data_IF_395150931248
#
_entry.id   IF_395150931248
#
_cell.length_a   1.000
_cell.length_b   1.000
_cell.length_c   1.000
_cell.angle_alpha   90.00
_cell.angle_beta   90.00
_cell.angle_gamma   90.00
#
_symmetry.space_group_name_H-M   'P 1'
#
loop_
_entity.id
_entity.type
_entity.pdbx_description
1 polymer ?
#
# COMPACT_ATOMS: atom_id res chain seq x y z
N UNK A 1 4.46 20.16 -2.98
CA UNK A 1 4.72 20.92 -3.69
C UNK A 1 3.81 20.03 -5.16
N UNK A 2 2.77 20.51 -5.36
CA UNK A 2 1.72 20.30 -6.88
C UNK A 2 1.95 21.81 -6.95
N UNK A 3 3.35 22.60 -7.99
CA UNK A 3 3.16 23.62 -8.64
C UNK A 3 2.41 23.54 -9.93
N UNK A 4 1.84 22.29 -10.73
CA UNK A 4 0.92 22.44 -11.75
C UNK A 4 -0.24 23.69 -11.42
N UNK A 5 -1.14 23.14 -10.11
CA UNK A 5 -2.24 23.55 -9.96
C UNK A 5 -2.70 24.65 -10.27
N UNK A 6 -1.66 25.91 -9.87
CA UNK A 6 -1.90 27.70 -10.15
C UNK A 6 -1.56 28.08 -11.41
N UNK A 7 -0.47 27.10 -12.10
CA UNK A 7 0.36 27.54 -13.36
C UNK A 7 -0.04 26.71 -14.72
N UNK A 8 -0.95 25.84 -14.52
CA UNK A 8 -1.34 24.96 -15.22
C UNK A 8 -0.03 24.09 -16.35
N UNK A 9 0.68 23.99 -15.40
CA UNK A 9 2.16 23.28 -16.00
C UNK A 9 1.50 21.57 -15.61
N UNK A 10 2.12 20.80 -16.37
CA UNK A 10 2.09 19.44 -16.24
C UNK A 10 2.58 19.21 -15.33
N UNK A 11 1.90 18.23 -14.28
CA UNK A 11 2.36 17.69 -13.22
C UNK A 11 2.54 16.06 -12.91
N UNK A 12 3.31 15.35 -11.85
CA UNK A 12 2.70 13.59 -11.85
C UNK A 12 2.78 13.56 -10.50
N UNK A 13 1.94 12.49 -10.29
CA UNK A 13 1.18 12.65 -8.94
C UNK A 13 1.92 12.13 -7.67
N UNK A 14 3.35 11.47 -8.31
CA UNK A 14 4.38 10.89 -7.73
C UNK A 14 4.08 9.06 -8.29
N UNK A 15 4.41 8.08 -6.92
CA UNK A 15 4.14 6.75 -6.90
C UNK A 15 3.00 6.41 -6.66
N UNK A 16 2.54 5.84 -7.76
CA UNK A 16 1.19 5.27 -7.35
C UNK A 16 -0.05 5.97 -8.04
N UNK A 17 0.43 7.22 -8.62
CA UNK A 17 0.23 7.92 -9.37
C UNK A 17 -1.64 7.73 -10.44
N UNK A 18 -1.38 6.63 -10.94
CA UNK A 18 -2.61 6.11 -11.74
C UNK A 18 -3.43 5.08 -10.92
N UNK A 19 -3.36 4.96 -9.82
CA UNK A 19 -4.10 4.67 -8.77
C UNK A 19 -4.74 5.66 -8.14
N UNK A 20 -3.98 6.95 -7.72
CA UNK A 20 -4.54 7.64 -7.09
C UNK A 20 -5.32 8.85 -7.56
N UNK A 21 -5.25 8.85 -9.32
CA UNK A 21 -6.27 9.06 -10.29
C UNK A 21 -7.30 8.04 -9.96
N UNK A 22 -7.08 6.90 -10.03
CA UNK A 22 -8.45 6.55 -10.17
C UNK A 22 -9.82 5.98 -9.04
N UNK A 23 -8.61 6.16 -7.41
CA UNK A 23 -10.10 6.72 -6.65
C UNK A 23 -9.92 7.84 -6.17
N UNK A 24 -9.31 8.86 -6.49
CA UNK A 24 -9.95 10.07 -6.31
C UNK A 24 -11.11 10.31 -7.41
N UNK A 25 -11.38 9.45 -8.50
CA UNK A 25 -12.39 10.25 -9.61
C UNK A 25 -13.45 9.21 -8.93
N UNK A 26 -13.23 7.92 -8.44
CA UNK A 26 -14.43 6.65 -7.60
C UNK A 26 -14.98 7.87 -6.92
N UNK A 27 -14.28 8.29 -5.59
CA UNK A 27 -14.83 9.03 -4.73
C UNK A 27 -15.44 10.59 -5.14
N UNK A 28 -15.05 11.33 -6.27
CA UNK A 28 -15.93 12.14 -6.46
C UNK A 28 -16.66 12.20 -7.54
N UNK A 29 -17.13 11.10 -8.05
CA UNK A 29 -18.20 10.41 -8.71
C UNK A 29 -19.20 9.13 -7.54
N UNK A 30 -18.62 8.71 -6.03
CA UNK A 30 -19.36 8.55 -4.99
C UNK A 30 -19.40 7.04 -6.18
N UNK A 31 -18.52 6.44 -6.98
CA UNK A 31 -18.99 5.08 -7.41
C UNK A 31 -19.13 3.79 -6.31
N UNK A 32 -19.54 2.92 -6.89
CA UNK A 32 -20.11 1.77 -5.65
C UNK A 32 -18.56 0.71 -5.36
N UNK A 33 -17.72 1.05 -6.29
CA UNK A 33 -16.63 0.35 -6.05
C UNK A 33 -15.09 0.80 -7.41
N UNK A 34 -14.38 0.85 -7.08
CA UNK A 34 -13.04 1.10 -7.83
C UNK A 34 -12.22 -0.15 -7.78
N UNK A 35 -11.84 -0.36 -9.28
CA UNK A 35 -10.92 -1.75 -10.18
C UNK A 35 -9.42 -1.13 -10.23
N UNK A 36 -8.61 -1.49 -9.82
CA UNK A 36 -6.96 -1.17 -10.36
C UNK A 36 -7.10 -3.17 -10.55
N UNK A 37 -6.44 -3.25 -11.96
CA UNK A 37 -6.30 -4.08 -12.90
C UNK A 37 -4.54 -3.92 -12.83
N UNK A 38 -4.20 -5.52 -12.52
CA UNK A 38 -2.95 -5.97 -12.44
C UNK A 38 -2.86 -7.13 -13.67
N UNK A 39 -1.49 -7.90 -13.80
CA UNK A 39 -1.59 -9.52 -14.15
C UNK A 39 -1.41 -10.52 -13.55
N UNK A 40 -1.75 -10.50 -12.01
CA UNK A 40 -2.09 -11.45 -11.58
C UNK A 40 -3.13 -11.14 -10.57
N UNK A 41 -4.18 -12.09 -10.27
CA UNK A 41 -5.18 -12.65 -9.46
C UNK A 41 -5.53 -11.79 -8.12
N UNK A 42 -5.66 -11.00 -8.11
CA UNK A 42 -5.30 -10.12 -6.98
C UNK A 42 -4.13 -9.86 -6.15
N UNK A 43 -4.27 -9.66 -4.86
CA UNK A 43 -3.05 -9.57 -3.41
C UNK A 43 -3.02 -11.29 -3.33
N UNK A 44 -1.85 -11.34 -3.42
CA UNK A 44 -1.51 -12.89 -3.01
C UNK A 44 -0.86 -13.52 -1.28
N UNK A 45 -0.78 -14.41 -0.91
CA UNK A 45 -0.71 -14.80 0.15
C UNK A 45 1.42 -14.71 0.25
N UNK A 46 1.88 -14.76 -0.60
CA UNK A 46 3.42 -14.23 -0.50
C UNK A 46 3.47 -14.29 -2.01
N UNK A 47 4.80 -14.02 -2.89
CA UNK A 47 5.00 -13.52 -3.81
C UNK A 47 5.61 -15.00 -4.66
N UNK A 48 4.58 -15.36 -5.71
CA UNK A 48 4.05 -16.31 -6.00
C UNK A 48 5.64 -16.67 -7.39
N UNK A 49 6.80 -15.53 -7.64
CA UNK A 49 7.72 -15.46 -7.87
C UNK A 49 9.02 -16.84 -7.34
N UNK A 50 8.73 -16.22 -5.88
CA UNK A 50 9.33 -16.94 -4.35
C UNK A 50 8.58 -18.78 -4.60
N UNK A 51 7.40 -18.08 -4.31
CA UNK A 51 7.02 -19.79 -4.22
C UNK A 51 5.44 -20.28 -4.39
N UNK A 52 5.80 -21.14 -5.73
CA UNK A 52 4.32 -21.21 -6.59
C UNK A 52 3.14 -21.69 -6.35
N UNK A 53 2.85 -22.11 -5.00
CA UNK A 53 1.57 -22.42 -4.41
C UNK A 53 1.25 -21.28 -4.00
N UNK A 54 1.16 -20.26 -3.88
CA UNK A 54 0.82 -18.60 -3.57
C UNK A 54 -0.33 -18.25 -3.80
N UNK A 55 -1.71 -18.17 -2.68
CA UNK A 55 -2.54 -18.43 -3.06
C UNK A 55 -3.56 -16.58 -3.43
N UNK A 56 -4.69 -16.72 -3.98
CA UNK A 56 -5.46 -15.03 -4.02
C UNK A 56 -5.80 -14.95 -2.29
N UNK A 57 -5.29 -13.57 -1.57
CA UNK A 57 -6.22 -13.35 -0.57
C UNK A 57 -7.60 -12.45 -1.49
N UNK A 58 -8.40 -13.34 -0.91
CA UNK A 58 -10.00 -12.68 -1.10
C UNK A 58 -10.26 -11.31 -1.29
N UNK A 59 -9.96 -11.16 0.62
CA UNK A 59 -10.58 -10.22 1.28
C UNK A 59 -8.99 -9.58 2.25
N UNK A 60 -9.48 -8.32 1.61
CA UNK A 60 -8.47 -7.41 2.96
C UNK A 60 -9.02 -6.49 3.47
N UNK A 61 -8.78 -5.49 4.87
CA UNK A 61 -8.77 -4.36 5.08
C UNK A 61 -7.93 -3.38 4.59
N UNK A 62 -8.11 -2.01 4.48
CA UNK A 62 -7.54 -1.06 3.95
C UNK A 62 -5.96 -1.05 4.99
N UNK A 63 -6.27 -1.43 5.98
CA UNK A 63 -5.19 -1.28 6.93
C UNK A 63 -4.08 -2.56 6.27
N UNK A 64 -4.74 -3.75 6.47
CA UNK A 64 -3.45 -4.85 5.94
C UNK A 64 -3.47 -4.50 4.86
N UNK A 65 -3.64 -3.96 3.70
CA UNK A 65 -2.97 -3.56 2.31
C UNK A 65 -2.16 -2.62 2.44
N UNK A 66 -2.30 -1.46 3.35
CA UNK A 66 -1.21 -0.45 3.65
C UNK A 66 -0.21 -1.00 4.46
N UNK A 67 0.22 -2.03 5.04
CA UNK A 67 0.75 -2.29 5.92
C UNK A 67 1.75 -3.51 4.78
N UNK A 68 0.97 -4.47 3.91
CA UNK A 68 1.38 -4.77 2.83
C UNK A 68 2.02 -4.77 1.98
N UNK A 69 1.68 -3.15 1.39
CA UNK A 69 2.15 -2.57 0.75
C UNK A 69 3.15 -2.06 1.34
N UNK A 70 3.52 -1.27 2.72
CA UNK A 70 4.70 -0.24 3.06
C UNK A 70 5.98 -1.48 3.20
N UNK A 71 6.10 -2.76 3.42
CA UNK A 71 6.62 -3.98 3.40
C UNK A 71 7.13 -4.65 1.75
N UNK A 72 6.58 -3.81 0.83
CA UNK A 72 7.09 -4.11 -0.60
C UNK A 72 5.95 -4.82 -0.99
N UNK A 73 4.98 -5.63 -0.78
CA UNK A 73 3.98 -6.23 -1.80
C UNK A 73 3.72 -5.31 -2.95
N UNK A 74 3.37 -6.09 -4.00
CA UNK A 74 2.70 -5.13 -4.85
C UNK A 74 0.77 -5.10 -4.89
N UNK A 75 0.89 -4.30 -3.86
CA UNK A 75 -0.60 -4.32 -4.03
C UNK A 75 -0.85 -2.71 -4.21
N UNK A 76 -1.76 -1.76 -3.66
CA UNK A 76 -2.01 -0.70 -4.14
C UNK A 76 -0.95 0.30 -3.05
N UNK A 77 -0.59 1.44 -3.27
CA UNK A 77 0.61 2.36 -2.18
C UNK A 77 -0.90 3.00 -1.47
N UNK A 78 -0.46 3.27 0.08
CA UNK A 78 -1.48 3.72 0.97
C UNK A 78 -1.70 4.51 0.16
N UNK A 79 -1.24 5.90 -0.14
CA UNK A 79 -1.51 7.12 -0.20
C UNK A 79 -2.72 7.39 -1.63
N UNK A 80 -2.46 5.82 -2.84
CA UNK A 80 -3.53 5.82 -3.80
C UNK A 80 -4.74 5.38 -3.21
N UNK A 81 -4.72 4.47 -2.44
CA UNK A 81 -6.24 4.05 -0.97
C UNK A 81 -6.99 5.35 -0.53
N UNK A 82 -6.05 6.16 -0.46
CA UNK A 82 -6.79 7.51 0.46
C UNK A 82 -7.99 8.07 0.38
N UNK A 83 -8.65 8.41 -1.21
CA UNK A 83 -9.61 8.62 -1.68
C UNK A 83 -10.71 7.74 -1.58
N UNK A 84 -10.34 6.46 -1.80
CA UNK A 84 -11.01 5.46 -1.70
C UNK A 84 -11.66 4.84 -0.03
N UNK A 85 -10.54 5.06 0.81
CA UNK A 85 -10.52 4.94 2.22
C UNK A 85 -11.75 5.93 2.58
N UNK A 86 -11.22 6.90 2.48
CA UNK A 86 -12.04 8.46 2.86
C UNK A 86 -13.25 8.31 2.12
N UNK A 87 -13.54 7.67 1.07
CA UNK A 87 -15.06 7.80 0.53
C UNK A 87 -15.88 6.19 1.06
N UNK A 88 -15.08 5.44 1.82
CA UNK A 88 -15.93 4.18 1.97
C UNK A 88 -16.32 3.39 1.09
N UNK A 89 -15.30 3.78 -0.46
CA UNK A 89 -15.83 3.08 -1.43
C UNK A 89 -14.46 1.70 -1.21
N UNK A 90 -14.76 0.88 -1.54
CA UNK A 90 -14.59 -0.41 -1.48
C UNK A 90 -13.43 -0.72 -3.33
N UNK A 91 -11.77 -0.81 -3.09
CA UNK A 91 -11.06 -1.38 -4.53
C UNK A 91 -10.86 -3.08 -4.55
N UNK A 92 -10.90 -3.19 -5.95
CA UNK A 92 -10.92 -4.22 -5.88
C UNK A 92 -10.05 -4.21 -7.06
N UNK A 93 -8.77 -5.62 -6.78
CA UNK A 93 -7.23 -6.15 -7.68
C UNK A 93 -7.95 -7.18 -8.33
N UNK A 94 -7.60 -7.24 -9.52
CA UNK A 94 -8.34 -8.08 -11.21
C UNK A 94 -7.36 -8.03 -11.51
N UNK A 95 -7.43 -8.95 -12.45
CA UNK A 95 -6.13 -9.51 -13.37
C UNK A 95 -6.97 -9.49 -14.77
N UNK A 96 -5.98 -8.77 -15.43
CA UNK A 96 -6.24 -8.40 -16.65
C UNK A 96 -6.13 -9.85 -17.69
N UNK A 97 -5.29 -10.65 -17.38
CA UNK A 97 -5.23 -12.12 -18.03
C UNK A 97 -6.24 -13.26 -17.28
N UNK A 98 -6.98 -12.72 -16.51
CA UNK A 98 -7.82 -13.73 -15.86
C UNK A 98 -9.27 -12.60 -15.60
N UNK A 99 -10.23 -12.16 -16.38
CA UNK A 99 -10.99 -11.39 -15.73
C UNK A 99 -12.00 -11.35 -15.30
N UNK A 100 -12.99 -13.06 -15.43
CA UNK A 100 -13.25 -13.98 -14.55
C UNK A 100 -13.20 -14.20 -13.17
N UNK A 101 -12.19 -14.21 -13.15
CA UNK A 101 -11.25 -14.31 -11.24
C UNK A 101 -11.77 -13.39 -10.47
N UNK A 102 -12.10 -13.59 -9.02
CA UNK A 102 -12.99 -12.86 -8.35
C UNK A 102 -12.05 -11.21 -7.58
N UNK A 103 -10.08 -11.92 -7.91
CA UNK A 103 -9.45 -10.80 -7.51
C UNK A 103 -9.67 -11.08 -5.95
N UNK A 104 -8.78 -9.86 -5.03
CA UNK A 104 -8.93 -9.08 -4.08
C UNK A 104 -9.87 -7.76 -3.83
N UNK A 105 -11.14 -8.24 -2.86
CA UNK A 105 -11.66 -7.03 -2.13
C UNK A 105 -10.55 -6.57 -1.41
N UNK A 106 -10.52 -5.11 -1.56
CA UNK A 106 -10.05 -4.00 0.11
C UNK A 106 -11.35 -3.31 0.70
N UNK A 107 -11.41 -3.09 1.81
CA UNK A 107 -12.78 -3.00 2.34
C UNK A 107 -12.29 -1.91 3.35
N UNK A 108 -13.10 -1.24 4.10
CA UNK A 108 -12.88 -0.91 5.85
C UNK A 108 -12.76 -2.25 6.53
N UNK A 109 -13.44 -3.16 6.48
CA UNK A 109 -13.37 -4.07 7.42
C UNK A 109 -13.90 -6.09 6.20
N UNK A 110 -13.60 -6.63 7.54
CA UNK A 110 -13.89 -8.20 6.79
C UNK A 110 -14.42 -9.20 8.26
N UNK A 111 -14.52 -10.07 8.17
CA UNK A 111 -14.41 -11.23 8.65
C UNK A 111 -13.06 -11.52 9.45
N UNK A 112 -12.86 -11.83 10.21
CA UNK A 112 -11.37 -12.04 10.72
C UNK A 112 -11.84 -13.38 11.92
N UNK A 113 -12.73 -14.01 11.93
CA UNK A 113 -12.54 -15.20 12.84
C UNK A 113 -11.93 -16.18 12.53
N UNK A 114 -11.83 -16.69 11.59
CA UNK A 114 -10.32 -17.40 10.17
C UNK A 114 -9.46 -17.22 10.43
N UNK A 115 -9.02 -15.96 10.20
CA UNK A 115 -7.84 -15.23 9.88
C UNK A 115 -6.51 -15.08 10.53
N UNK A 116 -5.49 -16.07 10.82
CA UNK A 116 -4.40 -16.23 11.55
C UNK A 116 -3.59 -15.41 10.67
N UNK A 117 -3.24 -15.74 9.46
CA UNK A 117 -1.97 -15.07 8.69
C UNK A 117 -2.92 -15.22 7.72
N UNK A 118 -2.36 -13.63 7.04
CA UNK A 118 -3.01 -13.07 5.92
C UNK A 118 -1.75 -13.13 4.42
N UNK A 119 -0.55 -12.53 4.45
CA UNK A 119 0.09 -12.70 2.99
C UNK A 119 1.41 -12.44 4.20
N UNK A 120 2.99 -12.93 3.73
CA UNK A 120 4.20 -13.14 3.63
C UNK A 120 4.58 -12.15 2.93
N UNK A 121 5.01 -10.70 3.66
CA UNK A 121 5.99 -10.25 1.95
C UNK A 121 7.68 -10.21 2.67
N UNK A 122 8.55 -10.44 1.80
CA UNK A 122 10.18 -10.49 1.75
C UNK A 122 10.53 -9.19 1.18
N UNK A 123 11.07 -8.12 1.96
CA UNK A 123 12.06 -7.09 1.62
C UNK A 123 13.27 -7.46 1.77
N UNK A 124 13.72 -7.65 0.32
CA UNK A 124 15.52 -7.87 -0.27
C UNK A 124 16.09 -6.49 -0.06
N UNK A 125 17.57 -6.43 0.15
CA UNK A 125 18.40 -5.25 0.33
C UNK A 125 18.47 -4.21 1.29
N UNK A 126 17.94 -4.84 2.25
CA UNK A 126 17.92 -3.91 3.73
C UNK A 126 19.30 -4.18 4.18
N UNK A 127 19.98 -2.93 4.99
CA UNK A 127 20.76 -2.51 5.63
C UNK A 127 20.40 -2.48 6.95
N UNK A 128 20.84 -3.35 7.91
CA UNK A 128 20.33 -2.65 9.02
C UNK A 128 21.77 -2.37 10.13
N UNK A 129 21.46 -1.27 10.35
CA UNK A 129 22.41 -0.08 11.44
C UNK A 129 21.91 0.16 12.77
N UNK A 130 22.93 -0.70 13.48
CA UNK A 130 22.64 -0.57 15.46
C UNK A 130 23.28 0.83 15.52
N UNK A 131 22.89 1.38 16.45
CA UNK A 131 23.35 2.46 17.10
C UNK A 131 23.38 2.10 18.92
N UNK A 132 24.69 2.58 19.38
CA UNK A 132 24.89 1.82 20.60
C UNK A 132 25.60 3.51 20.90
N UNK A 133 24.96 3.78 22.14
CA UNK A 133 25.68 5.00 23.42
C UNK A 133 25.56 4.74 24.36
N UNK A 134 26.54 4.95 25.35
CA UNK A 134 26.28 5.45 26.45
C UNK A 134 25.58 7.01 27.08
N UNK A 135 25.51 7.29 26.62
CA UNK A 135 25.20 8.65 26.15
C UNK A 135 23.35 8.65 26.15
N UNK A 136 22.72 8.06 25.69
CA UNK A 136 21.31 7.28 24.59
C UNK A 136 20.35 7.31 26.18
N UNK A 137 20.78 6.93 27.74
CA UNK A 137 20.51 6.52 29.01
C UNK A 137 19.77 8.29 29.54
N UNK A 138 18.79 8.08 29.53
CA UNK A 138 18.19 9.52 30.27
C UNK A 138 18.59 10.57 29.47
N UNK A 139 19.31 10.80 28.50
CA UNK A 139 19.13 12.00 27.73
C UNK A 139 17.59 12.18 26.50
N UNK A 140 16.94 13.39 26.86
CA UNK A 140 16.68 13.94 26.05
C UNK A 140 16.47 14.16 24.81
N UNK A 141 16.49 14.01 23.42
CA UNK A 141 16.48 14.47 22.49
C UNK A 141 17.58 13.40 21.06
N UNK A 142 18.32 12.27 22.15
CA UNK A 142 18.97 11.17 21.15
C UNK A 142 18.32 10.84 20.17
N UNK A 143 17.18 10.61 19.99
CA UNK A 143 16.44 9.52 19.13
C UNK A 143 15.85 11.12 18.19
N UNK A 144 15.58 12.05 18.37
CA UNK A 144 15.57 13.46 17.61
C UNK A 144 16.91 13.49 16.71
N UNK A 145 18.19 13.65 17.10
CA UNK A 145 19.34 13.88 16.47
C UNK A 145 19.27 13.14 15.51
N UNK A 146 18.98 11.63 15.58
CA UNK A 146 19.70 10.75 14.95
C UNK A 146 18.76 10.49 13.78
N UNK A 147 17.46 10.96 14.09
CA UNK A 147 16.05 11.35 12.75
C UNK A 147 16.80 12.26 12.04
N UNK A 148 17.42 13.60 13.05
CA UNK A 148 17.32 14.66 11.66
C UNK A 148 18.61 14.74 11.06
N UNK A 149 19.36 13.79 11.49
CA UNK A 149 20.46 13.18 10.39
C UNK A 149 20.29 12.76 8.87
N UNK A 150 19.15 11.75 9.46
CA UNK A 150 18.68 11.29 8.70
C UNK A 150 17.38 12.22 7.36
N UNK A 151 17.38 13.10 7.83
CA UNK A 151 16.25 13.75 7.01
C UNK A 151 17.02 14.66 6.29
N UNK A 152 18.01 15.11 6.43
CA UNK A 152 19.24 16.00 5.64
C UNK A 152 19.59 14.91 4.53
N UNK A 153 20.14 13.97 4.32
CA UNK A 153 20.16 13.21 3.03
C UNK A 153 18.49 12.85 2.32
#
# INVERSE_FOLDING_TARGET
HLQGWKSGAVTTLGRGGSDLTATTIGKALGLREIQVWKDVDGVLTCDPNIYPNARTVPYLTFDEAAELAYFGAQVLHPQSMRPAREGDIPVRVKNSYNPKAPGTLIAKGRDMDKVVLTSIVLKSNVTMLDIVSTRMLGQFGFLAKVCFLYSKT
#
